data_IF_315739809841
#
_entry.id   IF_315739809841
#
_cell.length_a   1.000
_cell.length_b   1.000
_cell.length_c   1.000
_cell.angle_alpha   90.00
_cell.angle_beta   90.00
_cell.angle_gamma   90.00
#
_symmetry.space_group_name_H-M   'P 1'
#
loop_
_entity.id
_entity.type
_entity.pdbx_description
1 polymer ?
#
# COMPACT_ATOMS: atom_id res chain seq x y z
N UNK A 1 2.28 4.35 16.68
CA UNK A 1 1.37 6.08 17.16
C UNK A 1 3.06 6.54 16.52
N UNK A 2 2.55 7.97 15.75
CA UNK A 2 3.78 8.34 15.35
C UNK A 2 3.72 9.53 16.28
N UNK A 3 5.12 10.17 16.56
CA UNK A 3 4.72 11.49 17.15
C UNK A 3 5.76 12.84 16.91
N UNK A 4 6.11 12.54 15.80
CA UNK A 4 7.33 13.32 14.89
C UNK A 4 7.33 13.37 13.41
N UNK A 5 6.68 14.33 12.66
CA UNK A 5 6.42 14.58 11.12
C UNK A 5 8.13 14.49 10.61
N UNK A 6 8.26 13.43 9.86
CA UNK A 6 9.65 13.29 9.14
C UNK A 6 9.54 13.56 7.74
N UNK A 7 8.42 13.62 6.97
CA UNK A 7 7.90 14.68 5.62
C UNK A 7 7.95 16.00 5.80
N UNK A 8 8.66 16.91 5.25
CA UNK A 8 9.07 18.07 5.17
C UNK A 8 7.66 19.24 4.75
N UNK A 9 7.23 18.46 3.97
CA UNK A 9 5.83 18.72 3.64
C UNK A 9 4.44 18.73 4.26
N UNK A 10 4.36 18.88 5.31
CA UNK A 10 3.46 18.93 6.28
C UNK A 10 2.33 19.37 6.24
N UNK A 11 1.71 19.43 4.97
CA UNK A 11 0.18 20.38 4.88
C UNK A 11 -1.07 19.49 4.93
N UNK A 12 -0.71 18.00 5.19
CA UNK A 12 -1.50 16.81 4.90
C UNK A 12 -2.24 16.69 6.51
N UNK A 13 -1.10 16.18 7.25
CA UNK A 13 -1.11 15.33 8.70
C UNK A 13 -0.68 16.53 9.83
N UNK A 14 -1.56 15.92 11.08
CA UNK A 14 -1.39 16.72 11.95
C UNK A 14 -0.85 15.73 13.19
N UNK A 15 0.26 15.57 13.86
CA UNK A 15 0.97 14.60 14.81
C UNK A 15 0.70 15.18 15.89
N UNK A 16 0.58 14.16 17.34
CA UNK A 16 0.92 13.12 16.88
C UNK A 16 -0.08 11.70 16.33
N UNK A 17 0.04 11.10 14.70
CA UNK A 17 -0.71 10.63 14.60
C UNK A 17 -0.63 8.88 14.65
N UNK A 18 -1.87 8.04 14.44
CA UNK A 18 -1.94 7.02 14.98
C UNK A 18 -2.40 6.46 12.83
N UNK A 19 -1.37 5.75 13.19
CA UNK A 19 -2.14 4.44 11.64
C UNK A 19 -1.26 3.58 11.62
N UNK A 20 -2.12 2.99 10.73
CA UNK A 20 -2.45 1.28 10.65
C UNK A 20 -1.46 0.84 9.35
N UNK A 21 -0.71 0.04 9.32
CA UNK A 21 -0.40 -0.99 8.14
C UNK A 21 -0.29 -2.49 8.47
N UNK A 22 -1.12 -3.27 7.36
CA UNK A 22 -0.84 -4.52 7.25
C UNK A 22 0.38 -4.85 6.31
N UNK A 23 1.09 -5.64 6.88
CA UNK A 23 2.64 -6.40 5.94
C UNK A 23 2.25 -8.23 5.99
N UNK A 24 2.69 -8.05 4.29
CA UNK A 24 2.93 -9.70 4.09
C UNK A 24 4.48 -10.10 4.08
N UNK A 25 4.86 -9.09 4.45
CA UNK A 25 6.38 -9.37 4.35
C UNK A 25 7.24 -8.63 3.03
N UNK A 26 6.51 -8.03 2.19
CA UNK A 26 7.09 -7.24 0.48
C UNK A 26 7.28 -5.86 1.33
N UNK A 27 5.86 -5.10 2.13
CA UNK A 27 6.36 -4.33 1.90
C UNK A 27 7.44 -3.56 3.20
N UNK A 28 8.04 -2.48 2.57
CA UNK A 28 8.65 -1.59 3.77
C UNK A 28 8.19 -0.42 3.88
N UNK A 29 8.57 -0.27 5.85
CA UNK A 29 7.82 1.12 5.97
C UNK A 29 9.06 2.08 5.79
N UNK A 30 8.46 3.21 5.34
CA UNK A 30 9.02 4.61 4.91
C UNK A 30 9.42 5.69 5.89
N UNK A 31 9.95 5.60 6.42
CA UNK A 31 10.49 6.15 7.93
C UNK A 31 10.46 7.68 7.82
N UNK A 32 11.24 7.86 6.22
CA UNK A 32 11.04 9.15 5.83
C UNK A 32 9.76 10.14 5.80
N UNK A 33 8.90 9.64 5.14
CA UNK A 33 7.39 9.55 5.15
C UNK A 33 6.27 9.22 6.04
N UNK A 34 6.92 8.87 7.11
CA UNK A 34 5.69 8.44 8.44
C UNK A 34 5.20 7.76 7.96
N UNK A 35 5.64 6.25 6.96
CA UNK A 35 4.96 5.40 6.50
C UNK A 35 3.92 5.74 5.60
N UNK A 36 3.69 6.47 5.10
CA UNK A 36 2.62 7.46 4.50
C UNK A 36 2.05 6.19 3.09
N UNK A 37 3.16 6.20 2.15
CA UNK A 37 2.90 4.77 1.19
C UNK A 37 2.10 3.60 1.75
N UNK A 38 2.25 2.92 2.26
CA UNK A 38 1.82 2.01 3.24
C UNK A 38 0.50 1.89 4.12
N UNK A 39 0.40 3.36 4.54
CA UNK A 39 -1.07 3.50 5.55
C UNK A 39 -2.28 2.71 4.78
N UNK A 40 -3.09 2.29 5.74
CA UNK A 40 -4.63 2.12 5.61
C UNK A 40 -5.18 2.64 6.11
N UNK A 41 -5.27 3.41 6.89
CA UNK A 41 -6.08 4.75 6.95
C UNK A 41 -5.39 5.21 8.69
N UNK A 42 -5.45 6.39 9.65
CA UNK A 42 -5.28 7.06 10.37
C UNK A 42 -5.90 7.99 11.21
N UNK A 43 -5.39 8.39 11.85
CA UNK A 43 -6.26 9.78 12.61
C UNK A 43 -5.15 10.62 13.90
N UNK A 44 -5.51 11.80 13.87
CA UNK A 44 -4.48 12.24 14.82
C UNK A 44 -5.17 12.52 16.21
N UNK A 45 -4.04 11.88 17.38
CA UNK A 45 -4.15 11.68 18.38
C UNK A 45 -2.77 12.61 19.09
N UNK A 46 -3.71 13.67 20.39
CA UNK A 46 -2.66 14.49 20.99
C UNK A 46 -2.39 13.50 21.85
N UNK A 47 -1.72 12.53 22.10
CA UNK A 47 -1.28 11.38 23.44
C UNK A 47 -0.42 11.65 24.21
N UNK A 48 0.80 13.51 23.82
CA UNK A 48 1.38 13.42 24.55
C UNK A 48 1.78 14.32 26.05
N UNK A 49 1.94 14.30 27.09
CA UNK A 49 2.52 15.02 28.32
C UNK A 49 0.77 15.28 28.33
N UNK A 50 0.22 14.63 28.61
CA UNK A 50 -1.29 14.47 29.17
C UNK A 50 -1.00 14.32 30.70
N UNK A 51 -2.35 14.76 31.72
CA UNK A 51 -2.21 14.87 33.15
C UNK A 51 -3.13 13.73 33.44
N UNK A 52 -3.64 12.70 33.04
CA UNK A 52 -4.54 11.84 33.11
C UNK A 52 -4.05 10.56 31.85
N UNK A 53 -4.99 9.25 32.46
CA UNK A 53 -4.43 8.13 31.44
C UNK A 53 -4.99 7.70 29.92
N UNK A 54 -4.15 7.44 29.30
CA UNK A 54 -4.19 7.65 27.85
C UNK A 54 -4.83 6.50 26.98
N UNK A 55 -5.65 5.81 26.66
CA UNK A 55 -6.24 4.30 26.29
C UNK A 55 -5.98 4.20 24.94
N UNK A 56 -5.68 3.12 24.35
CA UNK A 56 -5.97 2.92 22.92
C UNK A 56 -6.60 1.17 22.78
N UNK A 57 -7.50 0.56 21.96
CA UNK A 57 -8.46 -0.36 21.98
C UNK A 57 -8.23 -0.47 20.45
N UNK A 58 -7.37 -1.88 20.39
CA UNK A 58 -7.10 -2.65 18.98
C UNK A 58 -8.14 -3.68 18.78
N UNK A 59 -9.39 -3.48 18.02
CA UNK A 59 -10.43 -4.63 18.13
C UNK A 59 -10.04 -5.19 16.75
N UNK A 60 -10.37 -6.60 16.19
CA UNK A 60 -10.00 -7.35 14.99
C UNK A 60 -11.69 -8.51 15.62
N UNK A 61 -12.39 -8.34 14.52
CA UNK A 61 -13.67 -8.80 14.25
C UNK A 61 -14.21 -9.04 12.90
N UNK A 62 -14.67 -10.19 12.67
CA UNK A 62 -14.82 -10.64 11.10
C UNK A 62 -14.27 -9.92 10.00
N UNK A 63 -12.74 -10.03 9.95
CA UNK A 63 -11.81 -8.87 8.95
C UNK A 63 -12.06 -7.62 8.87
N UNK A 64 -12.27 -7.13 10.13
CA UNK A 64 -12.88 -5.85 10.33
C UNK A 64 -11.65 -5.42 11.36
N UNK A 65 -10.68 -4.17 11.07
CA UNK A 65 -9.89 -3.84 12.09
C UNK A 65 -10.22 -2.18 12.42
N UNK A 66 -10.49 -2.06 14.17
CA UNK A 66 -11.22 -1.03 13.95
C UNK A 66 -10.45 -0.51 15.51
N UNK A 67 -9.45 0.84 15.19
CA UNK A 67 -8.77 1.33 16.29
C UNK A 67 -9.69 2.62 17.13
N UNK A 68 -9.79 2.46 18.50
CA UNK A 68 -10.54 3.37 19.05
C UNK A 68 -9.37 4.27 19.96
N UNK A 69 -9.39 5.07 20.41
CA UNK A 69 -8.85 6.16 21.66
C UNK A 69 -9.57 6.27 22.37
N UNK A 70 -9.11 6.81 23.75
CA UNK A 70 -9.76 7.60 25.10
C UNK A 70 -8.11 8.83 25.32
N UNK A 71 -8.04 9.72 24.70
CA UNK A 71 -7.44 10.52 25.17
C UNK A 71 -7.69 12.14 25.56
N UNK A 72 -8.98 11.99 25.74
CA UNK A 72 -9.27 13.03 26.37
C UNK A 72 -9.62 13.15 27.97
N UNK A 73 -9.60 11.70 28.31
CA UNK A 73 -9.67 11.41 29.82
C UNK A 73 -11.34 11.69 30.43
N UNK A 74 -12.28 11.25 29.61
CA UNK A 74 -13.57 11.42 29.15
C UNK A 74 -14.02 9.85 29.91
N UNK A 75 -12.91 9.15 29.53
CA UNK A 75 -13.64 7.43 29.24
C UNK A 75 -14.68 7.42 28.49
N UNK A 76 -14.49 8.22 27.20
CA UNK A 76 -14.92 8.18 26.03
C UNK A 76 -14.43 7.48 24.88
N UNK A 77 -14.43 6.24 23.95
CA UNK A 77 -13.89 6.02 23.19
C UNK A 77 -13.95 6.76 21.92
N UNK A 78 -13.37 7.10 21.07
CA UNK A 78 -13.33 7.80 19.52
C UNK A 78 -12.62 6.84 19.06
N UNK A 79 -13.90 6.43 18.24
CA UNK A 79 -13.16 5.91 16.27
C UNK A 79 -11.98 6.56 15.93
N UNK A 80 -10.97 6.05 15.39
CA UNK A 80 -9.26 5.91 14.94
C UNK A 80 -9.42 5.94 13.39
N UNK A 81 -9.43 4.26 13.78
CA UNK A 81 -8.96 3.78 12.47
C UNK A 81 -10.40 2.81 11.84
N UNK A 82 -11.15 2.44 11.42
CA UNK A 82 -11.64 1.27 10.50
C UNK A 82 -12.09 0.68 9.40
N UNK A 83 -11.28 -0.04 9.32
CA UNK A 83 -10.82 -0.73 8.00
C UNK A 83 -11.37 -2.34 8.08
N UNK A 84 -12.28 -2.60 6.82
CA UNK A 84 -12.66 -3.79 6.83
C UNK A 84 -11.89 -4.52 5.61
N UNK A 85 -12.08 -5.40 5.27
CA UNK A 85 -11.28 -6.59 4.77
C UNK A 85 -10.03 -6.99 5.01
N UNK A 86 -9.60 -6.57 6.04
CA UNK A 86 -8.37 -6.89 6.58
C UNK A 86 -8.41 -8.67 7.40
N UNK A 87 -7.92 -9.14 6.70
CA UNK A 87 -7.46 -10.92 6.98
C UNK A 87 -5.64 -10.66 7.28
N UNK A 88 -6.23 -11.82 8.46
CA UNK A 88 -4.68 -11.93 9.59
C UNK A 88 -4.29 -13.41 9.56
N UNK A 89 -3.82 -14.30 9.28
CA UNK A 89 -3.28 -15.57 10.02
C UNK A 89 -3.06 -15.72 11.37
N UNK A 90 -3.60 -17.04 11.48
CA UNK A 90 -3.58 -17.12 13.34
C UNK A 90 -2.40 -17.70 13.39
N UNK A 91 -1.94 -17.61 15.10
CA UNK A 91 -1.01 -18.29 15.61
C UNK A 91 -0.03 -16.95 15.70
N UNK A 92 0.05 -15.61 15.24
CA UNK A 92 0.65 -14.50 15.71
C UNK A 92 0.98 -14.28 17.15
N UNK A 93 1.87 -13.32 17.07
CA UNK A 93 2.35 -12.71 18.75
C UNK A 93 1.50 -11.47 18.46
N UNK A 94 1.35 -10.80 20.15
CA UNK A 94 1.10 -9.56 20.30
C UNK A 94 2.24 -8.77 20.76
N UNK A 95 2.86 -7.70 21.08
CA UNK A 95 3.78 -7.10 20.97
C UNK A 95 3.72 -5.27 20.53
N UNK A 96 4.62 -4.40 21.47
CA UNK A 96 4.77 -3.33 21.52
C UNK A 96 6.16 -2.81 21.46
N UNK A 97 6.90 -2.25 20.52
CA UNK A 97 7.63 -1.55 20.74
C UNK A 97 7.96 0.16 20.31
N UNK A 98 9.04 0.64 20.70
CA UNK A 98 9.18 1.66 20.71
C UNK A 98 10.91 1.94 20.25
N UNK A 99 11.24 3.68 19.95
CA UNK A 99 12.36 4.10 19.39
C UNK A 99 12.68 5.29 19.54
N UNK A 100 13.61 5.62 19.38
CA UNK A 100 14.15 7.36 19.84
C UNK A 100 14.88 7.25 18.84
N UNK A 101 14.97 8.80 17.93
CA UNK A 101 16.00 9.56 17.33
C UNK A 101 16.91 10.64 18.17
N UNK A 102 16.98 11.52 17.49
CA UNK A 102 17.66 12.52 17.24
C UNK A 102 16.52 13.78 18.75
N UNK A 103 15.68 13.51 18.80
CA UNK A 103 14.50 13.80 19.57
C UNK A 103 13.82 12.79 20.51
N UNK A 104 13.89 12.97 21.29
CA UNK A 104 13.47 11.36 22.64
C UNK A 104 12.26 12.15 23.78
N UNK A 105 11.66 11.26 23.42
CA UNK A 105 10.44 10.93 24.47
C UNK A 105 10.58 9.65 25.27
N UNK A 106 9.72 9.72 26.60
CA UNK A 106 9.48 8.48 26.97
C UNK A 106 8.36 7.73 26.68
N UNK A 107 8.22 6.29 26.63
CA UNK A 107 6.82 5.42 26.06
C UNK A 107 6.68 4.67 26.95
N UNK A 108 5.76 4.40 28.01
CA UNK A 108 5.79 3.94 29.16
C UNK A 108 4.13 2.51 28.45
N UNK A 109 4.63 1.77 28.97
CA UNK A 109 3.41 1.23 28.82
C UNK A 109 2.89 0.73 30.26
N UNK A 110 1.71 0.73 30.82
CA UNK A 110 1.36 0.57 32.22
C UNK A 110 0.71 -0.48 31.92
N UNK A 111 -0.55 -0.89 31.04
CA UNK A 111 -1.09 -2.25 30.86
C UNK A 111 -1.18 -2.78 29.19
N UNK A 112 -1.15 -4.13 29.23
CA UNK A 112 -1.56 -4.32 27.63
C UNK A 112 -2.86 -5.55 28.06
N UNK A 113 -3.86 -5.85 28.03
CA UNK A 113 -4.98 -6.39 28.17
C UNK A 113 -5.52 -6.98 26.86
N UNK A 114 -5.56 -8.67 26.53
CA UNK A 114 -6.03 -8.98 26.02
C UNK A 114 -7.04 -9.58 26.20
N UNK A 115 -8.32 -9.66 25.15
CA UNK A 115 -9.71 -10.05 25.54
C UNK A 115 -9.69 -11.06 23.61
N UNK A 116 -10.10 -11.76 24.31
CA UNK A 116 -11.09 -12.89 23.25
C UNK A 116 -12.83 -12.56 22.65
N UNK A 117 -13.13 -11.89 21.93
CA UNK A 117 -14.75 -12.13 21.57
C UNK A 117 -15.02 -13.33 20.73
N UNK A 118 -16.37 -13.64 21.48
CA UNK A 118 -17.33 -14.32 21.07
C UNK A 118 -18.19 -13.60 20.00
N UNK A 119 -17.97 -14.30 19.06
CA UNK A 119 -18.86 -13.48 17.92
C UNK A 119 -19.65 -14.81 16.98
N UNK A 120 -20.62 -15.01 16.54
CA UNK A 120 -21.04 -15.73 15.90
C UNK A 120 -21.02 -15.94 14.60
N UNK A 121 -20.26 -17.02 13.97
CA UNK A 121 -19.88 -17.13 12.90
C UNK A 121 -20.43 -18.37 12.27
N UNK A 122 -20.65 -18.16 10.69
CA UNK A 122 -21.06 -19.25 10.11
C UNK A 122 -20.08 -20.32 9.63
N UNK A 123 -19.92 -21.91 9.26
CA UNK A 123 -19.29 -22.55 9.26
C UNK A 123 -18.64 -22.36 7.88
N UNK A 124 -18.85 -21.34 6.74
CA UNK A 124 -18.05 -21.10 5.92
C UNK A 124 -17.06 -19.90 6.11
N UNK A 125 -17.69 -18.64 7.09
CA UNK A 125 -16.86 -17.73 7.37
C UNK A 125 -15.40 -18.13 8.17
N UNK A 126 -15.88 -19.62 9.02
CA UNK A 126 -14.91 -20.16 9.76
C UNK A 126 -13.98 -20.76 8.93
N UNK A 127 -14.23 -21.61 8.19
CA UNK A 127 -13.34 -22.16 7.03
C UNK A 127 -12.54 -21.06 6.04
N UNK A 128 -13.10 -20.10 5.45
CA UNK A 128 -12.43 -18.85 5.31
C UNK A 128 -11.65 -18.25 6.01
N UNK A 129 -11.66 -18.40 7.10
CA UNK A 129 -10.76 -17.56 7.99
C UNK A 129 -9.59 -18.46 8.37
N UNK A 130 -9.64 -19.76 8.71
CA UNK A 130 -9.05 -20.82 8.97
C UNK A 130 -7.67 -21.15 7.43
N UNK A 131 -8.44 -20.83 6.68
CA UNK A 131 -7.53 -20.56 5.02
C UNK A 131 -6.51 -19.21 4.83
N UNK A 132 -6.62 -18.14 6.03
CA UNK A 132 -5.50 -17.33 5.61
C UNK A 132 -4.49 -17.21 6.09
N UNK A 133 -3.10 -17.91 4.88
CA UNK A 133 -1.93 -17.45 5.18
C UNK A 133 -0.80 -16.74 5.68
N UNK A 134 -1.28 -15.58 4.35
CA UNK A 134 -0.85 -14.30 4.13
C UNK A 134 -1.62 -13.40 4.50
N UNK A 135 -1.05 -12.26 5.65
CA UNK A 135 -2.21 -11.08 6.01
C UNK A 135 -1.74 -10.23 4.54
N UNK A 136 -3.41 -9.79 4.13
CA UNK A 136 -3.91 -8.85 3.24
C UNK A 136 -5.17 -8.24 3.40
N UNK A 137 -5.46 -7.00 2.70
CA UNK A 137 -6.49 -6.10 3.54
C UNK A 137 -6.69 -6.23 1.90
N UNK A 138 -8.17 -6.56 1.70
CA UNK A 138 -9.23 -6.56 0.65
C UNK A 138 -9.20 -5.08 0.20
N UNK A 139 -9.16 -4.87 -1.39
CA UNK A 139 -9.48 -3.23 -2.32
C UNK A 139 -8.09 -2.71 -1.50
N UNK A 140 -6.71 -3.30 -1.36
CA UNK A 140 -5.84 -2.15 -0.61
C UNK A 140 -4.89 -1.29 -1.93
N UNK A 141 -5.36 0.18 -1.97
CA UNK A 141 -4.50 1.03 -2.93
C UNK A 141 -3.20 0.96 -2.58
N UNK A 142 -2.36 -0.18 -2.78
CA UNK A 142 -0.75 -0.07 -3.06
C UNK A 142 -0.63 0.82 -4.21
N UNK A 143 0.33 2.40 -3.45
CA UNK A 143 1.10 2.93 -4.55
C UNK A 143 2.18 1.88 -5.19
N UNK A 144 1.44 1.89 -6.61
CA UNK A 144 2.68 1.45 -7.83
C UNK A 144 1.71 -0.21 -8.25
N UNK A 145 0.84 -0.44 -8.23
CA UNK A 145 0.17 -1.65 -8.30
C UNK A 145 -1.12 -0.89 -9.57
N UNK A 146 -1.33 0.22 -9.20
CA UNK A 146 -2.37 0.69 -10.14
C UNK A 146 -1.72 1.83 -10.74
N UNK A 147 -0.52 1.87 -11.75
CA UNK A 147 -0.23 2.53 -12.67
C UNK A 147 -0.84 2.54 -13.49
N UNK A 148 -1.82 3.41 -14.10
CA UNK A 148 -2.66 3.12 -15.87
C UNK A 148 -0.92 3.51 -16.31
N UNK A 149 -0.99 2.72 -17.38
CA UNK A 149 0.03 3.40 -18.17
C UNK A 149 -0.18 4.84 -18.72
N UNK A 150 0.95 5.75 -18.24
CA UNK A 150 0.25 7.59 -18.60
C UNK A 150 -0.09 7.27 -20.01
N UNK A 151 -1.09 8.12 -20.31
CA UNK A 151 -1.84 8.41 -21.93
C UNK A 151 -0.30 9.14 -22.67
N UNK A 152 0.09 8.05 -23.28
CA UNK A 152 1.08 8.71 -23.68
C UNK A 152 0.85 10.41 -24.89
N UNK A 153 1.63 11.16 -24.55
CA UNK A 153 1.28 12.57 -25.67
C UNK A 153 0.45 12.23 -26.93
N UNK A 154 -0.36 12.81 -26.97
CA UNK A 154 -0.78 12.22 -28.77
C UNK A 154 0.07 12.65 -29.84
N UNK A 155 1.56 13.89 -29.14
CA UNK A 155 2.62 13.56 -30.37
C UNK A 155 3.44 12.46 -30.62
N UNK A 156 3.54 11.66 -29.06
CA UNK A 156 4.68 10.85 -29.01
C UNK A 156 3.58 9.30 -29.63
N UNK A 157 2.64 9.47 -29.63
CA UNK A 157 1.19 8.40 -30.15
C UNK A 157 1.52 8.86 -32.16
N UNK A 158 1.51 10.26 -32.59
CA UNK A 158 1.86 10.25 -34.16
C UNK A 158 2.81 10.05 -34.12
N UNK A 159 4.32 10.56 -33.67
CA UNK A 159 5.49 9.92 -33.61
C UNK A 159 5.89 8.37 -34.27
N UNK A 160 5.37 7.61 -33.04
CA UNK A 160 6.03 6.38 -32.96
C UNK A 160 4.65 5.58 -34.49
N UNK A 161 3.31 6.20 -34.84
CA UNK A 161 2.45 5.39 -35.47
C UNK A 161 3.01 5.52 -37.19
N UNK A 162 4.00 7.07 -37.45
CA UNK A 162 4.67 7.75 -38.61
C UNK A 162 5.16 7.14 -38.98
N UNK A 163 6.42 6.76 -37.70
CA UNK A 163 7.74 5.96 -38.04
C UNK A 163 7.79 4.64 -38.86
N UNK A 164 6.60 3.79 -37.31
CA UNK A 164 6.25 2.51 -38.00
C UNK A 164 5.64 2.70 -39.44
N UNK A 165 4.82 3.71 -39.87
CA UNK A 165 4.16 3.24 -41.53
C UNK A 165 5.56 3.91 -42.80
N UNK A 166 6.24 4.67 -42.44
CA UNK A 166 7.46 4.95 -42.88
C UNK A 166 8.30 3.84 -42.94
N UNK A 167 8.98 3.26 -42.04
CA UNK A 167 9.27 2.09 -41.73
C UNK A 167 8.91 0.69 -42.94
N UNK A 168 7.37 1.02 -42.49
CA UNK A 168 6.94 -0.24 -43.95
C UNK A 168 7.21 -0.06 -45.08
N UNK A 169 6.74 1.35 -45.25
CA UNK A 169 7.23 1.70 -46.83
C UNK A 169 8.71 1.47 -47.43
N UNK A 170 9.41 1.66 -46.02
CA UNK A 170 11.13 1.35 -47.41
C UNK A 170 11.34 0.14 -47.03
N UNK A 171 10.81 -0.65 -46.05
CA UNK A 171 11.07 -2.32 -45.99
C UNK A 171 10.56 -2.97 -47.31
N UNK A 172 9.16 -2.18 -48.05
CA UNK A 172 8.37 -2.78 -48.93
C UNK A 172 9.81 -2.34 -50.30
N UNK A 173 9.84 -1.04 -50.18
CA UNK A 173 10.75 -0.65 -51.35
C UNK A 173 12.04 -1.52 -51.47
N UNK A 174 12.54 -1.77 -50.54
CA UNK A 174 14.14 -2.77 -50.26
C UNK A 174 13.20 -4.16 -50.97
N UNK A 175 12.64 -4.46 -50.58
CA UNK A 175 12.32 -5.75 -50.52
C UNK A 175 11.85 -5.66 -52.26
N UNK A 176 11.27 -5.09 -52.96
CA UNK A 176 11.02 -4.37 -54.15
C UNK A 176 12.29 -4.96 -55.17
N UNK A 177 13.39 -3.91 -54.71
CA UNK A 177 14.91 -3.45 -54.90
C UNK A 177 15.49 -4.88 -55.06
N UNK A 178 15.48 -5.49 -53.75
CA UNK A 178 15.95 -7.09 -53.59
C UNK A 178 15.81 -8.12 -54.80
N UNK A 179 14.56 -8.29 -54.82
CA UNK A 179 13.42 -8.95 -55.39
C UNK A 179 13.72 -8.52 -56.93
N UNK A 180 13.70 -8.07 -57.73
CA UNK A 180 14.35 -7.02 -59.19
C UNK A 180 15.42 -7.68 -59.05
N UNK A 181 16.35 -7.44 -58.36
CA UNK A 181 18.02 -7.65 -58.39
C UNK A 181 18.12 -9.29 -58.54
N UNK A 182 17.17 -10.10 -57.94
CA UNK A 182 17.58 -11.38 -57.75
C UNK A 182 16.63 -11.98 -58.62
N UNK A 183 16.00 -11.49 -59.24
CA UNK A 183 14.81 -12.13 -60.73
C UNK A 183 16.45 -11.59 -61.95
N UNK A 184 17.02 -10.55 -62.21
CA UNK A 184 18.22 -10.33 -63.00
C UNK A 184 18.99 -11.34 -62.60
N UNK A 185 19.88 -11.80 -61.96
CA UNK A 185 20.48 -12.62 -61.50
C UNK A 185 20.41 -14.21 -61.79
N UNK A 186 19.46 -14.14 -61.04
CA UNK A 186 18.81 -15.79 -61.71
C UNK A 186 18.02 -16.30 -63.36
N UNK A 187 18.21 -14.97 -64.08
CA UNK A 187 17.90 -14.51 -65.32
C UNK A 187 19.06 -14.99 -66.01
N UNK A 188 20.32 -15.00 -65.92
CA UNK A 188 21.87 -14.45 -65.84
C UNK A 188 22.29 -16.12 -66.23
N UNK A 189 21.70 -17.29 -65.22
CA UNK A 189 22.54 -18.62 -64.74
C UNK A 189 21.43 -19.37 -66.08
N UNK A 190 20.87 -19.39 -67.06
CA UNK A 190 20.34 -19.96 -67.49
C UNK A 190 20.83 -19.68 -69.35
N UNK A 191 21.66 -19.03 -69.32
CA UNK A 191 22.50 -18.62 -71.18
C UNK A 191 23.71 -19.58 -70.44
#
# INVERSE_FOLDING_TARGET
>A
VDTYPNEEKQQERVFPYISAMVNNGSLTYDHDRDGRPTELGGCTAMVRNLDHDTFLVIRYVKRRLTVMIDIDGKHEWRDCIDVPGVRLPRGYYFGTSSVTGDLSDNHDIISLKLFQLTVERTPEEEKRDREVFLPVVDNLRLPGLEAPLEPMSGLALFLIVFFSLVALVFAIVIGVIVYNKWQEQSRKHFY
#
